data_IF_825975902624
#
_entry.id   IF_825975902624
#
_cell.length_a   1.000
_cell.length_b   1.000
_cell.length_c   1.000
_cell.angle_alpha   90.00
_cell.angle_beta   90.00
_cell.angle_gamma   90.00
#
_symmetry.space_group_name_H-M   'P 1'
#
loop_
_entity.id
_entity.type
_entity.pdbx_description
1 polymer ?
#
# COMPACT_ATOMS: atom_id res chain seq x y z
N UNK A 1 17.23 3.81 1.80
CA UNK A 1 18.16 2.55 1.32
C UNK A 1 18.87 1.08 2.29
N UNK A 2 19.57 1.78 2.90
CA UNK A 2 20.10 0.28 3.45
C UNK A 2 19.05 -0.43 4.41
N UNK A 3 18.28 0.41 5.21
CA UNK A 3 17.58 0.16 6.06
C UNK A 3 16.00 -0.72 5.31
N UNK A 4 15.54 0.11 3.97
CA UNK A 4 14.23 -0.91 3.61
C UNK A 4 14.89 -1.62 2.85
N UNK A 5 16.20 -2.05 2.15
CA UNK A 5 16.53 -3.13 1.65
C UNK A 5 16.58 -4.36 3.56
N UNK A 6 17.04 -4.04 4.15
CA UNK A 6 16.79 -5.39 5.16
C UNK A 6 15.48 -5.53 5.40
N UNK A 7 14.94 -4.28 5.50
CA UNK A 7 13.24 -4.80 6.02
C UNK A 7 12.69 -5.86 5.01
N UNK A 8 13.44 -5.36 3.59
CA UNK A 8 12.36 -6.30 2.41
C UNK A 8 12.90 -7.49 2.46
N UNK A 9 14.10 -7.86 2.69
CA UNK A 9 14.68 -9.20 2.69
C UNK A 9 14.20 -10.08 4.03
N UNK A 10 13.62 -9.53 4.47
CA UNK A 10 12.97 -10.32 6.07
C UNK A 10 13.64 -10.27 7.38
N UNK A 11 15.12 -9.10 7.22
CA UNK A 11 15.96 -9.47 8.56
C UNK A 11 14.59 -9.10 9.62
N UNK A 12 15.22 -9.81 10.21
CA UNK A 12 14.36 -9.90 12.23
C UNK A 12 14.90 -8.51 12.97
N UNK A 13 16.05 -8.41 12.74
CA UNK A 13 16.57 -7.14 13.37
C UNK A 13 16.30 -5.55 12.77
N UNK A 14 15.93 -5.95 11.70
CA UNK A 14 15.45 -4.15 11.26
C UNK A 14 13.91 -4.44 11.36
N UNK A 15 13.10 -5.33 11.09
CA UNK A 15 11.27 -5.49 11.58
C UNK A 15 11.47 -4.86 12.93
N UNK A 16 12.34 -5.92 13.48
CA UNK A 16 11.87 -4.83 15.10
C UNK A 16 12.28 -3.84 15.08
N UNK A 17 13.44 -2.93 14.83
CA UNK A 17 13.75 -1.49 14.89
C UNK A 17 12.53 -1.22 14.22
N UNK A 18 11.66 -1.57 13.02
CA UNK A 18 10.68 -0.70 12.57
C UNK A 18 9.77 -0.46 13.45
N UNK A 19 9.15 -1.55 14.24
CA UNK A 19 8.13 -1.73 15.51
C UNK A 19 8.60 -0.74 16.48
N UNK A 20 9.81 -0.70 16.83
CA UNK A 20 10.21 0.22 17.56
C UNK A 20 9.94 1.68 17.45
N UNK A 21 10.40 2.12 16.18
CA UNK A 21 10.50 3.63 15.61
C UNK A 21 8.83 3.65 15.24
N UNK A 22 8.05 3.01 15.09
CA UNK A 22 6.43 2.88 15.08
C UNK A 22 5.83 3.41 16.28
N UNK A 23 6.52 2.68 16.99
CA UNK A 23 5.77 3.36 18.49
C UNK A 23 6.43 4.66 19.29
N UNK A 24 6.98 5.08 18.91
CA UNK A 24 7.41 6.72 19.00
C UNK A 24 6.68 7.78 18.18
N UNK A 25 6.28 7.28 16.93
CA UNK A 25 5.32 7.51 16.26
C UNK A 25 4.20 8.36 17.18
N UNK A 26 4.16 9.74 17.01
CA UNK A 26 2.83 10.26 18.08
C UNK A 26 1.91 9.98 17.79
N UNK A 27 0.24 9.65 18.20
CA UNK A 27 -1.10 9.41 17.52
C UNK A 27 -1.62 11.10 17.03
N UNK A 28 -0.81 12.37 17.39
CA UNK A 28 -1.56 13.14 16.53
C UNK A 28 -0.72 12.93 15.31
N UNK A 29 0.06 12.45 14.78
CA UNK A 29 0.32 12.09 13.40
C UNK A 29 -0.44 11.58 12.08
N UNK A 30 -0.99 10.96 13.12
CA UNK A 30 -2.32 9.44 12.36
C UNK A 30 -3.36 10.56 12.16
N UNK A 31 -3.94 11.94 13.65
CA UNK A 31 -5.02 12.32 13.04
C UNK A 31 -5.06 13.72 12.97
N UNK A 32 -4.37 14.51 12.58
CA UNK A 32 -4.20 15.74 12.12
C UNK A 32 -2.92 16.25 11.60
N UNK A 33 -1.73 15.61 11.27
CA UNK A 33 -0.67 16.03 10.77
C UNK A 33 0.24 16.95 11.36
N UNK A 34 0.04 17.27 12.68
CA UNK A 34 0.50 18.30 13.49
C UNK A 34 2.18 17.41 14.03
N UNK A 35 2.02 16.20 14.63
CA UNK A 35 3.04 15.44 15.25
C UNK A 35 3.96 15.41 14.45
N UNK A 36 5.49 15.91 15.06
CA UNK A 36 6.82 15.90 14.88
C UNK A 36 6.85 14.35 15.30
N UNK A 37 7.65 13.75 13.90
CA UNK A 37 8.26 12.41 14.91
C UNK A 37 9.05 12.47 14.65
N UNK A 38 10.05 13.30 14.58
CA UNK A 38 12.02 13.45 14.48
C UNK A 38 12.62 12.49 13.45
N UNK A 39 11.64 11.83 12.50
CA UNK A 39 12.03 11.25 11.67
C UNK A 39 11.83 11.40 10.20
N UNK A 40 12.64 11.29 9.35
CA UNK A 40 12.87 12.10 8.09
C UNK A 40 11.75 11.07 7.29
N UNK A 41 10.99 11.80 6.76
CA UNK A 41 9.41 11.67 5.74
C UNK A 41 9.85 9.91 5.27
N UNK A 42 10.95 9.79 4.30
CA UNK A 42 10.97 8.74 3.23
C UNK A 42 11.48 7.83 4.50
N UNK A 43 11.74 7.62 5.50
CA UNK A 43 12.08 6.84 6.72
C UNK A 43 11.11 6.66 7.36
N UNK A 44 10.29 7.45 7.42
CA UNK A 44 8.74 7.30 8.47
C UNK A 44 7.82 6.54 7.40
N UNK A 45 8.16 6.54 5.84
CA UNK A 45 7.24 6.20 5.39
C UNK A 45 7.19 3.94 5.14
N UNK A 46 8.79 3.51 5.49
CA UNK A 46 9.17 2.79 5.69
C UNK A 46 8.93 1.93 6.36
N UNK A 47 8.94 2.63 8.02
CA UNK A 47 8.19 2.36 9.14
C UNK A 47 7.30 1.69 9.08
N UNK A 48 6.53 2.90 9.41
CA UNK A 48 4.98 2.65 8.99
C UNK A 48 4.48 1.48 7.70
N UNK A 49 4.90 1.26 6.74
CA UNK A 49 5.15 0.15 5.93
C UNK A 49 5.09 -1.48 6.78
N UNK A 50 6.43 -1.53 7.06
CA UNK A 50 7.12 -2.70 7.64
C UNK A 50 6.39 -2.85 8.74
N UNK A 51 6.33 -2.16 9.65
CA UNK A 51 5.45 -2.31 10.78
C UNK A 51 4.07 -2.71 10.61
N UNK A 52 3.42 -2.56 9.31
CA UNK A 52 2.09 -3.38 9.18
C UNK A 52 2.34 -4.23 8.80
N UNK A 53 2.95 -4.27 8.17
CA UNK A 53 3.20 -6.06 7.01
C UNK A 53 3.68 -7.03 8.14
N UNK A 54 4.46 -6.68 9.63
CA UNK A 54 4.86 -7.37 9.91
C UNK A 54 4.71 -7.40 11.78
N UNK A 55 3.30 -6.44 11.86
CA UNK A 55 2.92 -6.52 13.09
C UNK A 55 1.32 -7.87 12.64
N UNK A 56 1.09 -8.07 13.17
CA UNK A 56 -0.35 -9.57 13.32
C UNK A 56 -1.48 -8.61 13.83
N UNK A 57 -1.47 -7.40 14.10
CA UNK A 57 -2.51 -6.30 14.64
C UNK A 57 -3.81 -6.05 14.01
N UNK A 58 -4.75 -6.38 14.35
CA UNK A 58 -6.12 -6.01 13.14
C UNK A 58 -6.37 -4.22 13.74
N UNK A 59 -5.90 -4.20 14.59
CA UNK A 59 -6.87 -2.92 15.63
C UNK A 59 -6.05 -1.75 14.99
N UNK A 60 -4.65 -1.71 15.16
CA UNK A 60 -3.47 -1.26 14.16
C UNK A 60 -3.93 -1.05 12.97
N UNK A 61 -4.03 -1.61 12.31
CA UNK A 61 -4.69 -1.86 10.36
C UNK A 61 -6.14 -1.16 10.24
N UNK A 62 -7.07 -1.36 11.04
CA UNK A 62 -8.37 -0.54 11.28
C UNK A 62 -8.20 0.76 10.98
N UNK A 63 -7.61 1.11 12.30
CA UNK A 63 -6.95 2.13 12.92
C UNK A 63 -6.75 3.18 11.98
N UNK A 64 -5.76 2.76 11.04
CA UNK A 64 -4.76 3.26 10.04
C UNK A 64 -6.23 3.48 8.91
N UNK A 65 -6.50 2.64 8.53
CA UNK A 65 -7.91 2.79 7.87
C UNK A 65 -9.03 3.68 7.68
N UNK A 66 -9.55 3.69 9.07
CA UNK A 66 -10.39 4.79 9.36
C UNK A 66 -9.63 6.11 9.37
N UNK A 67 -8.62 6.46 9.72
CA UNK A 67 -8.18 7.75 9.71
C UNK A 67 -8.15 8.05 7.99
N UNK A 68 -7.49 7.00 6.73
CA UNK A 68 -7.24 7.38 5.90
C UNK A 68 -9.33 7.89 4.96
N UNK A 69 -10.12 7.21 5.52
CA UNK A 69 -11.54 7.49 4.53
C UNK A 69 -12.10 8.50 5.32
N UNK A 70 -12.09 8.35 7.11
CA UNK A 70 -12.88 9.51 7.85
C UNK A 70 -11.79 11.10 7.97
N UNK A 71 -10.49 10.85 7.75
CA UNK A 71 -9.90 12.19 8.95
C UNK A 71 -9.54 13.46 7.33
N UNK A 72 -9.84 14.84 7.40
CA UNK A 72 -10.11 15.12 6.75
C UNK A 72 -8.42 16.20 6.59
N UNK A 73 -8.19 16.09 8.17
CA UNK A 73 -6.78 16.62 8.07
C UNK A 73 -5.40 16.17 8.13
N UNK A 74 -5.59 14.81 7.13
CA UNK A 74 -4.09 14.20 6.73
C UNK A 74 -3.89 14.91 5.46
N UNK A 75 -2.65 15.06 5.03
CA UNK A 75 -2.20 15.53 3.80
C UNK A 75 -2.24 14.65 2.74
N UNK A 76 -1.98 14.67 1.52
CA UNK A 76 -2.26 14.04 0.02
C UNK A 76 -0.69 12.73 0.18
N UNK A 77 0.30 13.45 0.94
CA UNK A 77 1.58 12.78 1.12
C UNK A 77 1.54 11.50 2.15
N UNK A 78 0.63 11.81 3.60
CA UNK A 78 -0.01 11.20 4.14
C UNK A 78 -0.94 9.53 3.90
N UNK A 79 -1.81 10.53 3.20
CA UNK A 79 -2.74 9.44 2.09
C UNK A 79 -1.55 8.29 1.84
N UNK A 80 -1.21 8.87 0.84
CA UNK A 80 -0.08 7.69 0.19
C UNK A 80 0.57 7.11 1.11
N UNK A 81 1.13 7.26 2.18
CA UNK A 81 1.69 6.69 3.51
C UNK A 81 0.85 5.08 3.60
N UNK A 82 -0.52 5.83 4.04
CA UNK A 82 -1.17 5.26 4.33
C UNK A 82 -1.61 3.79 4.05
N UNK A 83 -2.14 4.18 2.78
CA UNK A 83 -2.80 3.30 1.71
C UNK A 83 -1.20 2.32 1.56
N UNK A 84 -0.03 2.67 1.19
CA UNK A 84 0.84 1.67 0.96
C UNK A 84 1.41 0.54 1.91
N UNK A 85 0.78 1.25 3.36
CA UNK A 85 1.22 0.54 4.43
C UNK A 85 0.00 -0.44 4.43
N UNK A 86 -1.46 -0.01 4.58
CA UNK A 86 -2.45 -0.74 4.26
C UNK A 86 -2.37 -1.83 3.23
N UNK A 87 -1.79 -1.54 2.12
CA UNK A 87 -1.68 -2.50 1.08
C UNK A 87 -0.48 -3.37 1.45
N UNK A 88 0.41 -3.43 2.30
CA UNK A 88 1.46 -4.06 2.74
C UNK A 88 1.00 -5.35 3.85
N UNK A 89 -0.45 -5.62 4.50
CA UNK A 89 -0.65 -6.33 4.91
C UNK A 89 -0.74 -7.81 4.67
N UNK A 90 -1.04 -8.41 5.41
CA UNK A 90 -0.46 -10.06 5.34
C UNK A 90 -1.89 -10.65 5.29
N UNK A 91 -2.63 -9.91 5.02
CA UNK A 91 -4.46 -10.91 5.05
C UNK A 91 -4.72 -10.54 3.69
N UNK A 92 -4.95 -11.68 2.91
CA UNK A 92 -5.05 -11.40 1.21
C UNK A 92 -6.69 -10.75 1.54
N UNK A 93 -7.52 -11.03 2.43
CA UNK A 93 -8.74 -10.70 2.20
C UNK A 93 -9.03 -9.59 2.08
N UNK A 94 -7.96 -8.35 3.39
CA UNK A 94 -7.57 -7.42 2.99
C UNK A 94 -7.11 -6.46 2.07
N UNK A 95 -6.59 -7.46 1.52
CA UNK A 95 -5.83 -6.50 0.06
C UNK A 95 -6.96 -6.78 -0.84
N UNK A 96 -7.59 -7.93 -1.28
CA UNK A 96 -8.79 -8.04 -2.21
C UNK A 96 -9.52 -7.33 -2.12
N UNK A 97 -10.18 -6.60 -0.79
CA UNK A 97 -10.91 -5.72 -0.20
C UNK A 97 -10.64 -4.53 -0.45
N UNK A 98 -9.12 -4.50 -0.53
CA UNK A 98 -9.18 -2.51 -0.92
C UNK A 98 -8.79 -2.73 -2.30
N UNK A 99 -8.37 -3.51 -3.26
CA UNK A 99 -8.48 -3.89 -4.50
C UNK A 99 -9.67 -3.22 -4.91
N UNK A 100 -10.96 -3.99 -4.54
CA UNK A 100 -12.64 -3.54 -4.75
C UNK A 100 -13.03 -2.71 -4.49
N UNK A 101 -12.81 -2.02 -3.05
CA UNK A 101 -12.67 -0.31 -2.61
C UNK A 101 -11.98 0.62 -3.90
N UNK A 102 -10.71 0.34 -3.96
CA UNK A 102 -10.18 1.17 -5.14
C UNK A 102 -10.70 0.98 -6.62
N UNK A 103 -11.53 0.57 -6.55
CA UNK A 103 -11.86 -0.25 -8.32
C UNK A 103 -13.22 0.62 -8.36
N UNK A 104 -13.39 0.60 -7.29
CA UNK A 104 -15.47 1.11 -7.71
C UNK A 104 -15.78 2.43 -8.48
N UNK A 105 -16.17 2.71 -9.33
CA UNK A 105 -16.59 3.69 -9.95
C UNK A 105 -17.85 4.97 -9.62
N UNK A 106 -18.19 4.66 -8.63
CA UNK A 106 -19.34 5.05 -7.55
C UNK A 106 -18.12 5.08 -6.17
N UNK A 107 -16.77 5.23 -5.92
CA UNK A 107 -16.44 5.17 -5.02
C UNK A 107 -15.66 6.50 -5.06
N UNK A 108 -15.68 7.41 -4.12
CA UNK A 108 -14.61 8.27 -4.18
C UNK A 108 -13.61 8.46 -3.07
N UNK A 109 -13.60 7.28 -2.12
CA UNK A 109 -12.47 6.93 -1.26
C UNK A 109 -11.23 6.98 -1.64
N UNK A 110 -10.75 6.54 -2.45
CA UNK A 110 -9.38 6.09 -3.33
C UNK A 110 -9.67 6.99 -4.42
N UNK A 111 -8.63 8.23 -4.82
CA UNK A 111 -8.50 8.81 -5.76
C UNK A 111 -7.76 8.27 -6.70
N UNK A 112 -7.55 8.83 -7.96
CA UNK A 112 -7.02 7.96 -9.12
C UNK A 112 -5.56 7.52 -9.17
N UNK A 113 -4.95 8.42 -8.59
CA UNK A 113 -3.37 8.22 -8.40
C UNK A 113 -3.43 7.52 -7.22
N UNK A 114 -4.00 7.85 -5.98
CA UNK A 114 -3.68 6.43 -4.90
C UNK A 114 -3.97 5.29 -5.54
N UNK A 115 -4.79 4.91 -6.68
CA UNK A 115 -5.45 3.97 -6.81
C UNK A 115 -4.10 3.03 -7.49
N UNK A 116 -3.43 3.51 -8.55
CA UNK A 116 -1.92 3.11 -8.87
C UNK A 116 -0.90 2.59 -7.76
N UNK A 117 -1.02 3.57 -6.85
CA UNK A 117 0.10 3.69 -5.70
C UNK A 117 -0.58 2.22 -4.92
N UNK A 118 -1.30 2.09 -4.39
CA UNK A 118 -1.81 0.72 -3.69
C UNK A 118 -1.79 -0.35 -4.53
N UNK A 119 -2.20 -0.23 -6.10
CA UNK A 119 -2.22 -1.57 -6.85
C UNK A 119 -0.11 -2.18 -6.86
N UNK A 120 0.36 -1.01 -6.86
CA UNK A 120 1.80 -1.16 -7.14
C UNK A 120 2.28 -1.46 -5.96
N UNK A 121 1.88 -0.91 -4.46
CA UNK A 121 2.05 -1.69 -3.41
C UNK A 121 2.04 -3.01 -3.00
N UNK A 122 0.58 -3.19 -3.27
CA UNK A 122 0.08 -5.03 -3.40
C UNK A 122 0.80 -5.80 -4.21
N UNK A 123 1.31 -5.03 -5.37
CA UNK A 123 1.98 -6.53 -6.44
C UNK A 123 3.23 -6.85 -5.67
N UNK A 124 3.80 -5.63 -4.65
CA UNK A 124 5.20 -5.73 -4.11
C UNK A 124 4.88 -6.62 -2.99
N UNK A 125 3.79 -6.77 -2.45
CA UNK A 125 3.72 -7.56 -1.20
C UNK A 125 4.13 -9.14 -1.78
N UNK A 126 4.44 -9.79 -0.35
CA UNK A 126 4.77 -11.35 -1.71
C UNK A 126 3.42 -11.69 -1.86
N UNK A 127 2.05 -12.09 -0.85
CA UNK A 127 1.28 -12.25 -0.50
C UNK A 127 -0.51 -11.59 -1.22
N UNK A 128 0.13 -10.43 -2.01
CA UNK A 128 -0.29 -9.78 -2.83
C UNK A 128 -0.47 -9.73 -4.36
N UNK A 129 0.72 -10.36 -4.65
CA UNK A 129 1.45 -10.23 -5.82
C UNK A 129 -0.03 -11.38 -7.00
N UNK A 130 -0.55 -12.72 -6.37
CA UNK A 130 -1.32 -12.90 -7.03
C UNK A 130 -2.71 -12.54 -6.96
N UNK A 131 -2.67 -11.48 -5.88
CA UNK A 131 -4.13 -11.43 -5.41
C UNK A 131 -4.35 -9.85 -6.69
N UNK A 132 -3.34 -9.21 -7.04
CA UNK A 132 -3.17 -8.02 -8.00
C UNK A 132 -3.49 -8.55 -9.26
N UNK A 133 -2.77 -9.75 -9.69
CA UNK A 133 -2.42 -9.79 -11.05
C UNK A 133 -4.35 -10.60 -11.60
N UNK A 134 -4.60 -11.51 -10.62
CA UNK A 134 -5.70 -11.81 -10.87
C UNK A 134 -6.31 -10.60 -10.57
N UNK A 135 -6.71 -9.90 -9.71
CA UNK A 135 -7.56 -8.68 -10.24
C UNK A 135 -7.45 -8.00 -11.14
N UNK A 136 -6.40 -7.56 -11.73
CA UNK A 136 -5.70 -6.82 -13.18
C UNK A 136 -6.62 -7.47 -14.10
N UNK A 137 -5.89 -9.33 -14.05
CA UNK A 137 -6.65 -9.52 -15.86
C UNK A 137 -8.60 -10.25 -15.24
N UNK A 138 -9.18 -10.03 -14.74
CA UNK A 138 -10.41 -10.13 -14.47
C UNK A 138 -10.96 -8.74 -14.91
N UNK A 139 -10.40 -7.63 -13.94
CA UNK A 139 -11.23 -6.60 -13.81
C UNK A 139 -10.68 -5.60 -15.22
N UNK A 140 -9.68 -5.92 -15.97
CA UNK A 140 -9.41 -5.38 -17.12
C UNK A 140 -10.19 -4.78 -17.85
N UNK A 141 -11.20 -4.91 -18.15
CA UNK A 141 -11.97 -4.15 -18.86
C UNK A 141 -12.95 -3.25 -18.17
N UNK A 142 -13.46 -2.89 -17.03
CA UNK A 142 -13.77 -2.63 -16.23
C UNK A 142 -12.30 -1.54 -16.03
N UNK A 143 -11.74 -1.24 -15.72
CA UNK A 143 -10.36 -0.74 -15.73
C UNK A 143 -10.40 0.03 -17.00
N UNK A 144 -10.49 -0.43 -17.73
CA UNK A 144 -9.74 0.14 -18.77
C UNK A 144 -11.21 0.93 -19.30
N UNK A 145 -12.58 0.94 -18.89
CA UNK A 145 -13.53 1.86 -19.32
C UNK A 145 -13.13 3.05 -18.21
N UNK A 146 -13.33 3.42 -16.85
CA UNK A 146 -12.63 3.53 -15.98
C UNK A 146 -11.42 4.78 -16.29
N UNK A 147 -10.20 4.62 -16.92
CA UNK A 147 -9.56 4.77 -16.88
C UNK A 147 -9.31 5.57 -18.32
N UNK A 148 -9.65 5.02 -19.26
CA UNK A 148 -9.18 5.07 -20.72
C UNK A 148 -8.33 4.48 -21.49
N UNK A 149 -8.03 4.44 -22.90
CA UNK A 149 -6.87 4.17 -23.24
C UNK A 149 -5.71 4.74 -23.52
N UNK A 150 -6.13 6.36 -22.90
CA UNK A 150 -4.72 7.66 -23.51
C UNK A 150 -4.00 7.74 -22.33
N UNK A 151 -4.49 6.52 -20.91
CA UNK A 151 -4.17 7.27 -19.87
C UNK A 151 -2.76 6.01 -19.16
N UNK A 152 -1.74 7.33 -18.83
CA UNK A 152 -0.19 6.92 -19.31
C UNK A 152 -0.31 6.26 -18.23
N UNK A 153 -0.42 6.30 -16.59
CA UNK A 153 0.16 5.78 -15.40
C UNK A 153 -1.18 3.86 -15.86
N UNK A 154 -2.17 3.96 -16.05
CA UNK A 154 -2.72 3.12 -16.77
C UNK A 154 -2.31 1.77 -17.55
N UNK A 155 -1.31 2.56 -18.64
CA UNK A 155 -1.18 2.20 -19.70
C UNK A 155 0.42 1.52 -19.06
N UNK A 156 0.88 1.73 -17.96
CA UNK A 156 2.56 1.84 -17.19
C UNK A 156 2.14 0.30 -16.20
N UNK A 157 0.93 0.36 -15.98
CA UNK A 157 -0.04 -0.34 -14.50
C UNK A 157 0.75 -1.97 -14.59
N UNK A 158 0.22 -2.55 -15.80
CA UNK A 158 1.04 -3.55 -16.57
C UNK A 158 2.41 -4.01 -16.10
N UNK A 159 3.35 -3.04 -16.66
CA UNK A 159 4.58 -3.36 -16.68
C UNK A 159 5.30 -2.99 -15.32
N UNK A 160 4.70 -2.45 -14.19
CA UNK A 160 4.85 -2.06 -12.61
C UNK A 160 4.17 -3.37 -12.11
N UNK A 161 3.11 -4.10 -12.51
CA UNK A 161 3.02 -5.36 -11.68
C UNK A 161 3.52 -6.31 -12.05
N UNK A 162 4.09 -6.23 -13.55
CA UNK A 162 5.48 -7.40 -13.93
C UNK A 162 6.49 -8.01 -13.30
N UNK A 163 7.04 -6.32 -13.05
CA UNK A 163 8.18 -6.30 -12.17
C UNK A 163 8.50 -7.21 -10.89
N UNK A 164 6.98 -7.54 -10.53
CA UNK A 164 6.90 -8.00 -9.18
C UNK A 164 7.04 -9.68 -9.43
N UNK A 165 6.79 -9.75 -10.96
CA UNK A 165 7.15 -11.58 -11.24
C UNK A 165 8.48 -12.11 -10.69
N UNK A 166 8.64 -13.42 -10.18
CA UNK A 166 9.65 -13.92 -9.72
C UNK A 166 9.64 -15.77 -10.25
N UNK A 167 8.94 -15.75 -11.04
CA UNK A 167 9.04 -17.29 -11.08
C UNK A 167 8.80 -17.24 -12.78
N UNK A 168 8.94 -18.76 -13.38
CA UNK A 168 8.68 -18.62 -14.97
C UNK A 168 7.00 -19.02 -14.91
N UNK A 169 5.92 -18.93 -14.11
CA UNK A 169 5.07 -19.48 -14.28
C UNK A 169 4.06 -17.90 -14.96
N UNK A 170 4.51 -17.01 -14.33
CA UNK A 170 3.87 -15.64 -15.02
C UNK A 170 4.54 -15.64 -16.45
N UNK A 171 5.90 -15.50 -16.44
CA UNK A 171 6.11 -15.53 -18.54
C UNK A 171 4.71 -16.25 -19.39
N UNK A 172 4.56 -17.07 -18.90
CA UNK A 172 3.68 -18.14 -19.94
C UNK A 172 2.26 -18.19 -20.09
N UNK A 173 1.84 -16.44 -19.05
CA UNK A 173 0.89 -15.81 -18.68
C UNK A 173 0.34 -14.79 -19.84
#
# INVERSE_FOLDING_TARGET
MLFELLCRVQNTEALKKATELFRRIPLSYFSNSTGDTNIDPEFLSTVIYYHIQNANDADEWEYLWKNFTENLSITSQQRITFLRALGAAKEIWRLKSLLEIAADINSDVIETQEFFDLVISISQNPNGRDVVWNFYRHNYPALLYRFGRTNRLFNQLIANIAQSFENSYYYHE
#
